data_IF_128106216583
#
_entry.id   IF_128106216583
#
_cell.length_a   1.000
_cell.length_b   1.000
_cell.length_c   1.000
_cell.angle_alpha   90.00
_cell.angle_beta   90.00
_cell.angle_gamma   90.00
#
_symmetry.space_group_name_H-M   'P 1'
#
loop_
_entity.id
_entity.type
_entity.pdbx_description
1 polymer ?
#
# COMPACT_ATOMS: atom_id res chain seq x y z
N UNK A 1 34.86 -38.03 -61.83
CA UNK A 1 35.26 -37.58 -60.26
C UNK A 1 33.91 -36.58 -59.68
N UNK A 2 33.73 -37.13 -58.50
CA UNK A 2 32.93 -36.11 -57.88
C UNK A 2 31.55 -36.23 -57.86
N UNK A 3 30.92 -37.48 -56.85
CA UNK A 3 30.30 -37.75 -56.25
C UNK A 3 29.16 -36.97 -55.27
N UNK A 4 27.85 -36.72 -55.57
CA UNK A 4 26.62 -35.99 -54.68
C UNK A 4 26.98 -35.84 -53.69
N UNK A 5 26.64 -34.74 -52.84
CA UNK A 5 26.08 -34.13 -51.88
C UNK A 5 24.86 -34.35 -51.50
N UNK A 6 24.04 -35.11 -50.83
CA UNK A 6 22.81 -34.72 -51.12
C UNK A 6 22.33 -35.45 -49.38
N UNK A 7 23.10 -35.06 -48.41
CA UNK A 7 22.28 -35.55 -46.78
C UNK A 7 22.61 -34.59 -45.91
N UNK A 8 21.92 -33.27 -46.20
CA UNK A 8 21.79 -32.90 -44.76
C UNK A 8 20.77 -31.89 -44.96
N UNK A 9 20.18 -31.64 -45.63
CA UNK A 9 18.64 -30.78 -46.19
C UNK A 9 17.41 -30.79 -45.10
N UNK A 10 17.57 -32.01 -44.26
CA UNK A 10 16.29 -32.17 -43.12
C UNK A 10 16.54 -31.54 -41.84
N UNK A 11 17.64 -31.85 -41.54
CA UNK A 11 18.07 -31.57 -39.79
C UNK A 11 18.24 -30.17 -39.90
N UNK A 12 18.40 -29.40 -40.77
CA UNK A 12 18.66 -27.90 -40.38
C UNK A 12 17.12 -27.03 -40.15
N UNK A 13 16.39 -27.95 -40.56
CA UNK A 13 14.84 -27.74 -40.00
C UNK A 13 14.26 -27.84 -39.16
N UNK A 14 14.83 -28.96 -38.39
CA UNK A 14 14.34 -29.58 -37.01
C UNK A 14 15.18 -28.72 -36.37
N UNK A 15 16.87 -28.77 -36.56
CA UNK A 15 17.77 -27.71 -35.43
C UNK A 15 17.01 -26.44 -35.23
N UNK A 16 16.70 -25.59 -36.44
CA UNK A 16 16.01 -24.16 -36.42
C UNK A 16 14.43 -24.10 -35.50
N UNK A 17 13.72 -25.35 -35.63
CA UNK A 17 12.44 -25.23 -34.94
C UNK A 17 13.01 -25.60 -33.95
N UNK A 18 14.09 -26.54 -33.21
CA UNK A 18 13.92 -26.16 -31.67
C UNK A 18 14.62 -24.99 -31.04
N UNK A 19 15.48 -24.39 -31.89
CA UNK A 19 16.28 -23.59 -31.42
C UNK A 19 15.06 -22.39 -31.01
N UNK A 20 14.38 -22.04 -32.07
CA UNK A 20 12.90 -21.52 -32.00
C UNK A 20 12.17 -22.06 -30.75
N UNK A 21 12.04 -23.01 -30.62
CA UNK A 21 11.56 -23.57 -28.76
C UNK A 21 11.67 -23.33 -27.94
N UNK A 22 13.40 -23.56 -27.91
CA UNK A 22 14.54 -23.34 -26.84
C UNK A 22 14.25 -21.81 -26.32
N UNK A 23 14.06 -20.92 -27.42
CA UNK A 23 14.18 -19.44 -27.22
C UNK A 23 12.68 -18.74 -26.68
N UNK A 24 11.51 -19.52 -27.16
CA UNK A 24 10.36 -19.41 -26.37
C UNK A 24 10.16 -19.78 -25.22
N UNK A 25 10.48 -21.12 -24.94
CA UNK A 25 10.88 -21.39 -23.34
C UNK A 25 11.65 -20.40 -22.17
N UNK A 26 12.79 -19.85 -22.99
CA UNK A 26 13.49 -19.05 -22.38
C UNK A 26 12.58 -17.86 -21.62
N UNK A 27 11.99 -17.02 -22.90
CA UNK A 27 11.41 -16.02 -22.71
C UNK A 27 10.42 -16.28 -21.59
N UNK A 28 9.31 -17.56 -21.33
CA UNK A 28 8.83 -17.37 -20.65
C UNK A 28 9.14 -17.94 -19.02
N UNK A 29 10.25 -17.51 -18.54
CA UNK A 29 10.61 -17.31 -17.45
C UNK A 29 11.28 -15.95 -16.85
N UNK A 30 10.68 -15.02 -17.66
CA UNK A 30 10.96 -13.71 -16.82
C UNK A 30 9.80 -13.29 -16.62
N UNK A 31 8.52 -13.90 -16.52
CA UNK A 31 7.11 -13.46 -16.05
C UNK A 31 7.37 -13.07 -14.64
N UNK A 32 7.83 -14.06 -13.97
CA UNK A 32 7.23 -14.36 -12.48
C UNK A 32 8.00 -12.85 -11.13
N UNK A 33 8.99 -12.37 -12.10
CA UNK A 33 9.53 -11.22 -11.78
C UNK A 33 8.56 -10.39 -11.24
N UNK A 34 8.05 -10.02 -12.38
CA UNK A 34 6.87 -8.89 -12.35
C UNK A 34 6.00 -8.41 -11.20
N UNK A 35 5.25 -9.39 -11.15
CA UNK A 35 4.45 -9.31 -10.05
C UNK A 35 4.59 -9.20 -9.02
N UNK A 36 6.07 -9.41 -8.24
CA UNK A 36 6.98 -9.25 -6.79
C UNK A 36 7.34 -7.62 -7.04
N UNK A 37 7.90 -7.18 -8.51
CA UNK A 37 8.15 -5.67 -8.16
C UNK A 37 6.92 -4.82 -7.88
N UNK A 38 6.10 -5.19 -9.21
CA UNK A 38 4.84 -4.25 -8.66
C UNK A 38 4.05 -4.23 -7.39
N UNK A 39 3.93 -5.33 -6.58
CA UNK A 39 3.31 -5.80 -5.41
C UNK A 39 4.24 -4.60 -4.16
N UNK A 40 5.97 -4.66 -4.39
CA UNK A 40 6.89 -3.91 -3.61
C UNK A 40 6.67 -2.44 -3.84
N UNK A 41 6.75 -2.49 -5.33
CA UNK A 41 5.93 -0.78 -5.73
C UNK A 41 4.95 -0.25 -5.09
N UNK A 42 3.36 -0.67 -5.06
CA UNK A 42 2.66 -0.48 -4.14
C UNK A 42 2.72 -0.75 -2.56
N UNK A 43 3.25 -1.43 -2.04
CA UNK A 43 3.47 -1.32 -0.60
C UNK A 43 4.30 -0.04 -0.20
N UNK A 44 5.72 0.57 -1.05
CA UNK A 44 6.02 1.07 -0.90
C UNK A 44 5.06 2.96 -1.75
N UNK A 45 4.37 2.72 -2.27
CA UNK A 45 3.27 3.96 -2.30
C UNK A 45 2.01 3.67 -1.32
N UNK A 46 1.78 2.79 -0.56
CA UNK A 46 1.06 2.87 0.91
C UNK A 46 1.40 3.88 1.39
N UNK A 47 3.10 3.03 1.66
CA UNK A 47 3.60 4.03 3.07
C UNK A 47 4.30 4.95 2.89
N UNK A 48 4.25 5.72 1.79
CA UNK A 48 4.31 6.99 0.85
C UNK A 48 3.50 8.03 1.19
N UNK A 49 2.30 7.53 0.33
CA UNK A 49 1.15 8.31 0.83
C UNK A 49 0.93 8.01 2.42
N UNK A 50 0.59 7.40 3.34
CA UNK A 50 0.40 7.42 4.23
C UNK A 50 0.68 8.36 4.91
N UNK A 51 2.17 8.37 5.05
CA UNK A 51 3.18 9.54 5.52
C UNK A 51 2.84 11.11 5.33
N UNK A 52 2.37 11.10 3.60
CA UNK A 52 1.90 11.98 3.57
C UNK A 52 0.86 12.91 4.77
N UNK A 53 -0.14 12.17 4.91
CA UNK A 53 -1.27 12.83 5.38
C UNK A 53 -1.12 12.53 6.62
N UNK A 54 -0.23 11.93 7.44
CA UNK A 54 0.66 12.10 8.85
C UNK A 54 1.52 13.60 8.63
N UNK A 55 2.50 13.86 8.22
CA UNK A 55 3.19 15.10 7.79
C UNK A 55 2.04 16.27 7.52
N UNK A 56 0.87 16.19 7.15
CA UNK A 56 -0.28 16.88 7.04
C UNK A 56 -0.76 17.39 7.86
N UNK A 57 -1.30 16.23 8.62
CA UNK A 57 -1.71 16.19 10.09
C UNK A 57 -1.04 17.30 11.26
N UNK A 58 0.29 16.83 11.13
CA UNK A 58 1.32 16.83 11.92
C UNK A 58 1.53 18.63 11.48
N UNK A 59 1.34 19.22 10.14
CA UNK A 59 1.42 20.88 10.02
C UNK A 59 0.34 21.34 10.51
N UNK A 60 -0.59 20.51 9.91
CA UNK A 60 -2.01 21.44 10.36
C UNK A 60 -2.36 21.57 12.37
N UNK A 61 -1.71 20.64 12.97
CA UNK A 61 -1.62 20.87 14.66
C UNK A 61 -0.65 21.55 14.88
N UNK A 62 0.59 21.57 14.50
CA UNK A 62 1.38 22.91 14.70
C UNK A 62 1.10 24.55 14.49
N UNK A 63 0.19 24.38 13.46
CA UNK A 63 -0.47 25.65 13.08
C UNK A 63 -2.03 26.35 14.07
N UNK A 64 -2.76 25.18 14.32
CA UNK A 64 -4.08 24.65 15.40
C UNK A 64 -3.97 24.59 16.96
N UNK A 65 -2.61 24.84 17.46
CA UNK A 65 -2.51 24.88 18.65
C UNK A 65 -2.58 23.46 19.21
N UNK A 66 -2.05 22.74 18.39
CA UNK A 66 -1.54 21.18 18.56
C UNK A 66 -3.66 20.52 18.25
N UNK A 67 -4.60 21.10 17.88
CA UNK A 67 -5.64 20.54 17.04
C UNK A 67 -5.70 19.83 16.10
N UNK A 68 -6.23 18.09 16.79
CA UNK A 68 -6.46 17.78 15.44
C UNK A 68 -7.29 18.16 14.30
N UNK A 69 -7.17 17.87 13.03
CA UNK A 69 -7.87 18.52 12.20
C UNK A 69 -9.41 17.71 12.10
N UNK A 70 -10.58 18.46 11.92
CA UNK A 70 -11.99 17.62 11.91
C UNK A 70 -12.45 16.72 10.35
N UNK A 71 -11.79 16.81 9.83
CA UNK A 71 -11.97 15.95 8.28
C UNK A 71 -10.28 15.93 7.04
N UNK A 72 -10.08 14.61 6.77
CA UNK A 72 -9.60 15.27 5.28
C UNK A 72 -9.31 16.14 4.59
N UNK A 73 -10.71 16.54 4.12
CA UNK A 73 -10.24 17.60 3.58
C UNK A 73 -10.03 18.88 3.28
N UNK A 74 -9.82 18.71 4.81
CA UNK A 74 -9.94 20.22 5.46
C UNK A 74 -7.97 20.48 5.61
N UNK A 75 -7.39 19.40 5.62
CA UNK A 75 -6.13 19.53 4.97
C UNK A 75 -5.41 19.59 3.21
N UNK A 76 -6.43 19.34 2.43
CA UNK A 76 -6.57 20.30 1.00
C UNK A 76 -6.70 21.44 0.91
N UNK A 77 -7.76 21.59 1.59
CA UNK A 77 -8.09 22.78 1.51
C UNK A 77 -7.18 24.14 2.63
N UNK A 78 -6.47 23.77 3.53
CA UNK A 78 -5.68 24.96 4.11
C UNK A 78 -4.49 24.36 3.71
N UNK A 79 -3.91 23.44 2.33
CA UNK A 79 -3.06 23.16 1.77
C UNK A 79 -1.65 22.41 2.75
N UNK A 80 -2.20 21.96 3.35
CA UNK A 80 -1.32 21.04 4.59
C UNK A 80 -1.00 20.16 3.19
N UNK A 81 -1.47 19.61 2.50
CA UNK A 81 -1.30 18.40 1.32
C UNK A 81 -1.40 18.68 -0.16
N UNK A 82 -0.90 18.68 -1.39
CA UNK A 82 -0.90 18.99 -2.17
C UNK A 82 -2.43 18.45 -3.28
N UNK A 83 -2.91 17.21 -2.87
CA UNK A 83 -4.29 16.70 -2.95
C UNK A 83 -4.07 15.56 -2.05
N UNK A 84 -5.67 15.10 -1.81
CA UNK A 84 -6.07 13.86 -1.70
C UNK A 84 -5.62 12.36 -2.28
N UNK A 85 -4.56 11.70 -1.90
CA UNK A 85 -3.93 10.42 -2.50
C UNK A 85 -5.26 9.70 -2.22
N UNK A 86 -5.65 9.14 -3.81
CA UNK A 86 -5.94 7.42 -3.30
C UNK A 86 -5.47 6.32 -2.59
N UNK A 87 -5.74 5.65 -1.89
CA UNK A 87 -5.50 4.25 -1.63
C UNK A 87 -4.80 3.49 -2.56
N UNK A 88 -3.63 3.17 -2.80
CA UNK A 88 -3.38 2.03 -4.07
C UNK A 88 -3.88 0.57 -4.38
N UNK A 89 -3.75 0.20 -3.04
CA UNK A 89 -4.17 -1.15 -2.13
C UNK A 89 -5.98 -1.66 -2.10
N UNK A 90 -6.44 -0.55 -2.00
CA UNK A 90 -8.09 -0.24 -1.53
C UNK A 90 -8.80 -0.30 -3.04
N UNK A 91 -10.24 -1.19 -2.93
CA UNK A 91 -10.91 -1.48 -3.93
C UNK A 91 -11.79 -0.53 -4.43
N UNK A 92 -12.06 0.87 -3.21
CA UNK A 92 -12.35 2.16 -3.07
C UNK A 92 -11.65 2.85 -3.56
N UNK A 93 -10.60 2.96 -3.49
CA UNK A 93 -9.24 4.06 -2.72
C UNK A 93 -9.62 4.70 -2.02
N UNK A 94 -10.51 4.42 -0.65
CA UNK A 94 -10.51 5.05 0.38
C UNK A 94 -9.96 4.54 0.83
N UNK A 95 -9.58 5.70 2.21
CA UNK A 95 -8.63 5.14 3.33
C UNK A 95 -9.42 5.40 4.31
N UNK A 96 -9.38 3.98 5.20
CA UNK A 96 -9.74 4.22 6.86
C UNK A 96 -9.12 5.20 7.76
N UNK A 97 -9.70 6.01 8.54
CA UNK A 97 -9.09 7.16 9.32
C UNK A 97 -8.76 5.80 10.50
N UNK A 98 -7.56 6.85 11.05
CA UNK A 98 -6.77 6.03 12.67
C UNK A 98 -7.15 7.34 13.62
N UNK A 99 -8.25 7.14 14.48
CA UNK A 99 -8.62 8.17 15.41
C UNK A 99 -7.70 7.31 16.93
N UNK A 100 -7.54 8.77 17.49
CA UNK A 100 -7.12 8.54 18.80
C UNK A 100 -7.95 8.31 19.80
N UNK A 101 -8.65 8.10 20.83
CA UNK A 101 -9.78 8.58 21.88
C UNK A 101 -9.06 9.14 22.74
N UNK A 102 -9.88 10.00 23.41
CA UNK A 102 -9.23 11.20 24.19
C UNK A 102 -8.89 10.33 25.48
N UNK A 103 -10.41 9.22 25.81
CA UNK A 103 -9.42 8.26 27.09
C UNK A 103 -8.13 7.68 26.32
N UNK A 104 -7.24 7.49 27.76
CA UNK A 104 -5.93 7.53 27.74
C UNK A 104 -6.08 5.96 27.56
N UNK A 105 -6.36 5.25 26.78
CA UNK A 105 -5.89 4.01 26.45
C UNK A 105 -4.70 4.37 25.15
N UNK A 106 -4.30 3.34 25.05
CA UNK A 106 -2.95 3.12 23.82
C UNK A 106 -4.34 2.56 22.78
N UNK A 107 -4.74 2.43 22.86
CA UNK A 107 -5.66 1.70 21.38
C UNK A 107 -6.16 2.68 20.43
N UNK A 108 -5.84 2.60 19.23
CA UNK A 108 -6.51 3.09 17.60
C UNK A 108 -7.14 2.15 17.25
N UNK A 109 -8.83 3.36 17.42
CA UNK A 109 -9.68 3.41 16.31
C UNK A 109 -9.83 3.38 15.04
N UNK A 110 -9.76 2.29 14.48
CA UNK A 110 -9.72 2.56 12.94
C UNK A 110 -11.35 2.38 12.54
N UNK A 111 -11.46 3.63 11.69
CA UNK A 111 -13.24 3.73 11.29
C UNK A 111 -12.99 4.13 9.86
N UNK A 112 -13.84 3.96 9.20
CA UNK A 112 -14.46 3.74 7.47
C UNK A 112 -14.59 5.24 7.36
N UNK A 113 -14.40 5.83 6.53
CA UNK A 113 -14.50 7.53 6.22
C UNK A 113 -16.18 7.65 6.24
N UNK A 114 -17.03 6.95 5.64
CA UNK A 114 -17.70 7.16 5.60
C UNK A 114 -18.91 7.31 7.17
N UNK A 115 -18.11 6.12 8.01
CA UNK A 115 -18.67 6.37 9.51
C UNK A 115 -18.20 7.24 10.19
N UNK A 116 -16.93 7.79 10.04
CA UNK A 116 -15.99 8.87 10.63
C UNK A 116 -17.12 9.84 11.56
N UNK A 117 -17.98 10.51 11.19
CA UNK A 117 -19.00 11.56 11.77
C UNK A 117 -19.15 11.07 12.75
N UNK A 118 -19.63 9.91 13.00
CA UNK A 118 -20.18 9.52 14.04
C UNK A 118 -18.75 9.44 15.49
N UNK A 119 -17.67 9.41 15.14
CA UNK A 119 -16.54 9.03 16.04
C UNK A 119 -15.83 10.28 16.32
N UNK A 120 -16.25 11.54 15.97
CA UNK A 120 -15.62 12.75 15.76
C UNK A 120 -15.67 13.33 17.29
N UNK A 121 -16.82 13.34 17.97
CA UNK A 121 -16.32 13.78 19.37
C UNK A 121 -16.09 13.01 20.18
N UNK A 122 -15.40 11.59 20.17
CA UNK A 122 -15.05 10.26 21.37
C UNK A 122 -13.74 10.58 20.76
N UNK A 123 -13.08 10.64 19.17
CA UNK A 123 -11.61 10.52 19.06
C UNK A 123 -11.05 11.34 17.75
N UNK A 124 -10.33 11.69 17.88
CA UNK A 124 -9.40 12.67 17.18
C UNK A 124 -8.61 11.87 15.85
N UNK A 125 -8.70 12.35 14.97
CA UNK A 125 -8.09 12.17 13.51
C UNK A 125 -6.92 12.30 13.38
N UNK A 126 -6.14 11.22 14.23
CA UNK A 126 -4.25 10.83 13.60
C UNK A 126 -3.95 10.47 12.75
N UNK A 127 -4.25 10.37 12.28
CA UNK A 127 -4.00 9.53 11.02
C UNK A 127 -5.12 8.76 9.97
N UNK A 128 -3.91 7.94 9.47
CA UNK A 128 -4.73 6.93 7.97
C UNK A 128 -4.64 5.46 8.00
N UNK A 129 -5.06 4.34 7.24
CA UNK A 129 -4.53 2.99 7.13
C UNK A 129 -5.49 2.44 5.71
N UNK A 130 -4.82 1.73 5.51
CA UNK A 130 -5.56 1.15 4.54
C UNK A 130 -6.74 0.17 4.44
N UNK A 131 -7.84 -0.02 3.44
CA UNK A 131 -9.06 -0.72 3.87
C UNK A 131 -8.33 -1.89 3.36
N UNK A 132 -7.25 -2.30 2.48
CA UNK A 132 -7.57 -3.55 2.26
C UNK A 132 -7.05 -4.74 3.10
N UNK A 133 -7.67 -5.94 3.08
CA UNK A 133 -7.20 -7.23 3.98
C UNK A 133 -6.08 -8.01 3.42
N UNK A 134 -5.44 -7.88 2.49
CA UNK A 134 -4.68 -8.32 1.94
C UNK A 134 -3.52 -8.63 2.66
N UNK A 135 -2.52 -9.61 2.54
CA UNK A 135 -0.94 -9.39 3.61
C UNK A 135 0.13 -9.32 2.45
N UNK A 136 1.03 -7.94 2.72
CA UNK A 136 2.06 -7.95 1.95
C UNK A 136 3.34 -8.66 1.72
N UNK A 137 3.89 -8.65 1.12
CA UNK A 137 5.49 -8.87 1.68
C UNK A 137 6.18 -8.57 2.45
N UNK A 138 5.91 -7.26 2.78
CA UNK A 138 6.47 -6.28 3.65
C UNK A 138 6.04 -6.55 4.96
N UNK A 139 6.38 -6.47 6.36
CA UNK A 139 6.02 -6.57 8.08
C UNK A 139 6.24 -5.40 8.00
N UNK A 140 4.82 -4.35 8.51
CA UNK A 140 5.16 -3.43 9.02
C UNK A 140 4.67 -3.57 10.41
N UNK A 141 5.67 -2.90 11.66
CA UNK A 141 5.97 -2.38 13.34
C UNK A 141 4.73 -4.22 13.96
N UNK A 142 5.39 -5.53 13.31
CA UNK A 142 4.59 -6.30 13.68
C UNK A 142 3.13 -7.11 12.75
N UNK A 143 2.82 -6.29 12.00
CA UNK A 143 1.91 -6.53 10.73
C UNK A 143 1.99 -6.88 9.61
N UNK A 144 1.42 -7.94 8.89
CA UNK A 144 1.74 -8.40 7.68
C UNK A 144 0.30 -7.80 6.58
N UNK A 145 -0.53 -7.29 7.28
CA UNK A 145 -1.81 -7.22 6.91
C UNK A 145 -1.64 -5.51 6.27
N UNK A 146 -2.28 -4.88 5.31
CA UNK A 146 -2.03 -3.81 4.85
C UNK A 146 -3.13 -3.22 5.95
N UNK A 147 -4.89 -3.63 6.17
CA UNK A 147 -5.41 -2.57 7.16
C UNK A 147 -4.93 -3.06 8.58
N UNK A 148 -3.85 -3.17 8.67
CA UNK A 148 -3.00 -3.23 10.22
C UNK A 148 -2.13 -2.32 10.26
N UNK A 149 -1.64 -1.78 9.00
CA UNK A 149 -1.23 -0.75 8.87
C UNK A 149 -1.24 0.74 9.17
N UNK A 150 -1.49 1.23 10.51
CA UNK A 150 -1.66 2.62 10.73
C UNK A 150 -1.25 3.26 10.73
N UNK A 151 -0.68 4.39 9.77
CA UNK A 151 0.08 5.54 9.92
C UNK A 151 -0.54 6.25 11.01
N UNK A 152 0.22 7.03 12.08
CA UNK A 152 -0.28 7.86 12.50
C UNK A 152 0.75 8.72 13.24
N UNK A 153 0.51 10.12 14.09
CA UNK A 153 1.00 11.78 14.55
C UNK A 153 1.56 10.71 15.75
N UNK A 154 2.84 10.64 15.73
CA UNK A 154 3.71 10.19 17.20
C UNK A 154 3.93 8.65 17.16
N UNK A 155 3.81 7.87 15.93
CA UNK A 155 4.70 6.68 15.13
C UNK A 155 5.75 6.44 15.61
N UNK A 156 6.22 5.92 16.89
CA UNK A 156 7.34 4.95 16.85
C UNK A 156 7.92 3.90 16.01
N UNK A 157 9.12 4.25 15.20
CA UNK A 157 9.43 3.29 14.51
C UNK A 157 9.84 2.02 14.95
N UNK A 158 10.24 2.07 16.05
CA UNK A 158 11.12 0.65 17.09
C UNK A 158 9.81 -0.02 18.20
N UNK A 159 8.84 0.71 18.01
CA UNK A 159 7.87 0.18 18.61
C UNK A 159 6.54 -0.65 17.77
N UNK A 160 6.37 -1.66 18.34
CA UNK A 160 5.25 -2.31 17.69
C UNK A 160 3.87 -2.12 17.48
N UNK A 161 2.83 -2.17 16.71
CA UNK A 161 1.92 -1.59 16.04
C UNK A 161 0.77 -1.70 17.85
N UNK A 162 0.45 -0.50 18.36
CA UNK A 162 -0.80 -0.45 19.33
C UNK A 162 -1.71 -1.43 18.63
N UNK A 163 -3.02 -2.04 19.68
CA UNK A 163 -4.19 -2.79 19.81
C UNK A 163 -4.81 -1.94 18.44
N UNK A 164 -5.37 -1.90 17.59
CA UNK A 164 -6.16 -1.48 16.44
C UNK A 164 -7.45 -2.43 16.83
N UNK A 165 -8.93 -1.44 17.09
CA UNK A 165 -10.33 -1.68 16.73
C UNK A 165 -10.78 -1.24 15.50
N UNK A 166 -11.17 -1.96 15.29
CA UNK A 166 -12.20 -1.65 13.61
C UNK A 166 -13.54 -1.13 13.95
N UNK A 167 -13.46 -0.44 14.01
CA UNK A 167 -15.58 0.73 14.40
C UNK A 167 -15.91 0.40 13.21
N UNK A 168 -17.12 -0.85 13.22
CA UNK A 168 -18.38 -0.82 11.84
C UNK A 168 -17.53 -1.77 11.34
N UNK A 169 -16.79 -3.05 10.96
CA UNK A 169 -16.53 -3.82 10.51
C UNK A 169 -16.80 -4.59 9.28
N UNK A 170 -16.97 -4.67 8.02
CA UNK A 170 -16.96 -5.92 7.45
C UNK A 170 -15.42 -5.18 6.59
#
# INVERSE_FOLDING_TARGET
>A
MKTGNRRTRGYVLLAALFAVQIAAVFMLMGRARWQTVIRRDLEAELMFRGRQYVRAIESYAREHLNQPPPSLRILEKEKHIRRLYTDPLSLTGEWNLVMKPGSGNKKLLIVPLSAAGRYLTQASIVGVCSTSPESGFLEYRGRKRYNEWAFYLGEDPEEDMPPLEFAGGA
#
